data_IF_306449810944
#
_entry.id   IF_306449810944
#
_cell.length_a   1.000
_cell.length_b   1.000
_cell.length_c   1.000
_cell.angle_alpha   90.00
_cell.angle_beta   90.00
_cell.angle_gamma   90.00
#
_symmetry.space_group_name_H-M   'P 1'
#
loop_
_entity.id
_entity.type
_entity.pdbx_description
1 polymer ?
#
# COMPACT_ATOMS: atom_id res chain seq x y z
N UNK A 1 95.02 -12.28 38.91
CA UNK A 1 93.64 -12.00 39.18
C UNK A 1 93.34 -10.99 37.96
N UNK A 2 92.82 -11.41 36.86
CA UNK A 2 92.23 -10.67 35.72
C UNK A 2 92.63 -9.24 35.33
N UNK A 3 93.77 -9.09 34.52
CA UNK A 3 93.83 -8.22 33.11
C UNK A 3 93.55 -8.62 31.90
N UNK A 4 92.38 -7.45 31.48
CA UNK A 4 92.47 -7.28 29.92
C UNK A 4 91.47 -6.09 29.29
N UNK A 5 92.49 -5.23 29.06
CA UNK A 5 92.63 -4.31 27.51
C UNK A 5 91.12 -3.48 27.45
N UNK A 6 91.03 -2.43 26.98
CA UNK A 6 91.02 -1.40 26.61
C UNK A 6 90.28 -1.59 24.54
N UNK A 7 89.43 -0.41 24.61
CA UNK A 7 89.00 0.22 23.30
C UNK A 7 87.64 0.54 22.67
N UNK A 8 87.19 1.66 23.10
CA UNK A 8 87.67 3.02 22.53
C UNK A 8 86.36 3.20 21.67
N UNK A 9 85.51 4.71 22.03
CA UNK A 9 84.97 5.45 20.91
C UNK A 9 83.94 6.51 21.08
N UNK A 10 84.74 7.82 20.40
CA UNK A 10 83.79 9.28 20.83
C UNK A 10 82.69 9.23 19.98
N UNK A 11 82.11 10.55 20.60
CA UNK A 11 81.03 10.85 19.63
C UNK A 11 79.27 11.31 19.82
N UNK A 12 78.88 12.33 19.72
CA UNK A 12 78.02 12.92 18.96
C UNK A 12 76.91 13.26 19.61
N UNK A 13 76.55 14.50 20.33
CA UNK A 13 75.02 15.14 20.32
C UNK A 13 74.26 15.45 19.34
N UNK A 14 73.02 14.42 19.17
CA UNK A 14 71.82 15.18 18.38
C UNK A 14 70.69 14.96 18.84
N UNK A 15 69.83 16.34 18.72
CA UNK A 15 68.66 16.59 19.21
C UNK A 15 67.39 15.75 18.36
N UNK A 16 66.73 14.86 18.90
CA UNK A 16 65.29 14.49 17.98
C UNK A 16 64.44 15.51 17.96
N UNK A 17 63.70 15.86 17.34
CA UNK A 17 62.58 16.90 17.06
C UNK A 17 61.38 15.82 16.97
N UNK A 18 60.75 15.48 17.99
CA UNK A 18 59.19 14.88 17.58
C UNK A 18 58.56 15.39 16.10
N UNK A 19 58.54 13.93 15.44
CA UNK A 19 57.60 14.36 14.40
C UNK A 19 56.61 13.70 14.82
N UNK A 20 55.35 14.84 14.80
CA UNK A 20 53.61 14.35 14.78
C UNK A 20 53.45 13.45 13.80
N UNK A 21 52.71 12.66 14.13
CA UNK A 21 52.14 11.62 13.58
C UNK A 21 50.75 12.05 13.33
N UNK A 22 50.24 12.24 11.44
CA UNK A 22 49.12 12.55 11.55
C UNK A 22 48.43 11.38 11.80
N UNK A 23 46.78 12.03 12.16
CA UNK A 23 45.76 11.48 12.69
C UNK A 23 45.22 10.62 11.26
N UNK A 24 45.12 9.53 11.52
CA UNK A 24 43.78 9.01 10.54
C UNK A 24 42.59 9.74 10.49
N UNK A 25 42.38 10.30 8.98
CA UNK A 25 41.49 10.92 9.31
C UNK A 25 40.47 9.39 8.26
N UNK A 26 39.72 9.19 9.43
CA UNK A 26 38.71 8.18 9.14
C UNK A 26 37.72 8.99 8.44
N UNK A 27 37.65 8.59 6.96
CA UNK A 27 36.88 8.55 5.13
C UNK A 27 34.99 8.34 5.95
N UNK A 28 34.40 9.28 6.70
CA UNK A 28 33.35 9.40 6.76
C UNK A 28 33.20 8.90 5.21
N UNK A 29 32.94 8.21 5.08
CA UNK A 29 32.24 7.65 3.14
C UNK A 29 31.09 8.99 3.12
N UNK A 30 31.26 9.56 2.31
CA UNK A 30 30.01 10.88 1.83
C UNK A 30 28.98 10.14 1.36
N UNK A 31 28.23 10.55 2.68
CA UNK A 31 26.69 9.07 2.26
C UNK A 31 26.09 10.29 1.15
N UNK A 32 25.61 9.79 0.50
CA UNK A 32 25.29 10.27 -0.87
C UNK A 32 23.36 9.61 -0.65
N UNK A 33 22.58 11.01 -0.42
CA UNK A 33 21.62 11.11 -0.55
C UNK A 33 20.68 11.31 -2.03
N UNK A 34 20.00 9.89 -1.97
CA UNK A 34 19.24 9.66 -2.93
C UNK A 34 17.56 10.11 -3.31
N UNK A 35 16.82 9.88 -2.22
CA UNK A 35 15.75 10.67 -2.05
C UNK A 35 15.47 11.76 -0.49
N UNK A 36 15.11 13.21 -0.99
CA UNK A 36 15.05 13.89 0.15
C UNK A 36 16.50 13.51 1.19
N UNK A 37 16.03 13.67 2.37
CA UNK A 37 16.88 13.18 3.20
C UNK A 37 17.55 11.82 3.53
N UNK A 38 17.15 11.23 2.36
CA UNK A 38 17.70 10.03 2.96
C UNK A 38 18.72 9.43 2.38
N UNK A 39 19.56 8.32 2.47
CA UNK A 39 20.29 7.57 1.72
C UNK A 39 19.72 6.35 0.93
N UNK A 40 19.90 5.27 1.07
CA UNK A 40 20.08 3.93 0.63
C UNK A 40 19.32 3.13 1.30
N UNK A 41 20.43 3.02 2.87
CA UNK A 41 19.74 2.21 4.03
C UNK A 41 18.45 2.94 4.36
N UNK A 42 18.71 4.35 4.87
CA UNK A 42 17.49 4.92 5.34
C UNK A 42 16.37 4.79 4.38
N UNK A 43 16.65 4.49 3.20
CA UNK A 43 15.01 4.89 2.20
C UNK A 43 14.74 3.58 2.29
N UNK A 44 15.77 2.30 2.00
CA UNK A 44 15.24 0.94 2.70
C UNK A 44 13.78 0.75 3.57
N UNK A 45 14.99 1.55 4.90
CA UNK A 45 13.90 1.11 6.14
C UNK A 45 12.85 1.94 6.37
N UNK A 46 12.76 3.14 5.70
CA UNK A 46 11.60 3.85 5.51
C UNK A 46 10.44 3.22 5.02
N UNK A 47 10.43 2.09 4.14
CA UNK A 47 9.56 1.73 3.50
C UNK A 47 9.22 -0.04 4.13
N UNK A 48 9.99 -0.40 5.04
CA UNK A 48 10.32 -1.87 5.45
C UNK A 48 9.18 -2.07 6.72
N UNK A 49 8.22 -1.82 6.22
CA UNK A 49 6.78 -1.98 7.41
C UNK A 49 6.87 -3.59 8.09
N UNK A 50 7.30 -4.42 7.70
CA UNK A 50 7.53 -5.95 7.80
C UNK A 50 8.03 -5.96 9.29
N UNK A 51 9.80 -5.31 9.05
CA UNK A 51 10.90 -5.13 10.30
C UNK A 51 10.45 -3.79 11.54
N UNK A 52 9.51 -2.77 10.73
CA UNK A 52 8.34 -1.92 11.62
C UNK A 52 7.48 -2.50 12.78
N UNK A 53 6.94 -3.67 12.34
CA UNK A 53 6.48 -4.77 13.24
C UNK A 53 6.86 -5.98 13.27
N UNK A 54 7.79 -6.48 14.04
CA UNK A 54 8.24 -7.33 14.27
C UNK A 54 7.26 -8.61 14.04
N UNK A 55 6.08 -8.47 14.67
CA UNK A 55 5.04 -9.59 14.83
C UNK A 55 4.01 -9.71 13.80
N UNK A 56 4.54 -9.47 12.80
CA UNK A 56 3.21 -8.33 12.04
C UNK A 56 2.68 -10.03 11.41
N UNK A 57 3.03 -11.26 11.28
CA UNK A 57 2.85 -12.52 10.76
C UNK A 57 1.61 -12.92 11.55
N UNK A 58 2.22 -13.46 13.03
CA UNK A 58 1.32 -14.07 13.60
C UNK A 58 0.12 -13.69 14.21
N UNK A 59 0.19 -11.88 14.42
CA UNK A 59 -0.22 -11.06 14.90
C UNK A 59 -1.53 -10.57 14.22
N UNK A 60 -1.05 -10.47 12.89
CA UNK A 60 -2.34 -9.91 11.89
C UNK A 60 -2.18 -10.91 10.28
N UNK A 61 -1.54 -11.48 9.49
CA UNK A 61 -1.33 -12.28 8.74
C UNK A 61 -2.06 -13.61 8.75
N UNK A 62 -1.60 -14.29 9.40
CA UNK A 62 -1.98 -15.66 9.90
C UNK A 62 -3.60 -15.68 10.28
N UNK A 63 -3.54 -14.66 11.31
CA UNK A 63 -5.39 -14.44 11.86
C UNK A 63 -5.97 -14.07 10.87
N UNK A 64 -5.78 -12.83 9.83
CA UNK A 64 -6.75 -12.99 8.89
C UNK A 64 -6.56 -14.14 7.81
N UNK A 65 -6.07 -14.91 7.67
CA UNK A 65 -6.09 -15.57 6.67
C UNK A 65 -6.97 -17.16 7.47
N UNK A 66 -6.64 -17.51 8.68
CA UNK A 66 -7.28 -18.47 9.42
C UNK A 66 -8.87 -17.89 9.70
N UNK A 67 -9.51 -16.65 9.61
CA UNK A 67 -10.44 -15.80 9.87
C UNK A 67 -11.01 -15.93 8.28
N UNK A 68 -10.52 -15.89 7.51
CA UNK A 68 -11.05 -15.61 6.23
C UNK A 68 -11.35 -17.27 5.54
N UNK A 69 -10.37 -17.84 5.81
CA UNK A 69 -11.04 -19.55 6.10
C UNK A 69 -12.07 -19.47 6.27
N UNK A 70 -12.38 -19.09 7.46
CA UNK A 70 -13.68 -19.41 8.66
C UNK A 70 -14.47 -19.21 7.60
N UNK A 71 -14.78 -17.29 7.10
CA UNK A 71 -15.93 -16.68 6.68
C UNK A 71 -16.29 -17.30 5.12
N UNK A 72 -14.99 -17.59 4.61
CA UNK A 72 -15.59 -18.37 3.18
C UNK A 72 -15.85 -19.83 3.23
N UNK A 73 -16.38 -20.51 4.30
CA UNK A 73 -17.76 -21.57 4.97
C UNK A 73 -18.69 -20.76 5.51
N UNK A 74 -19.00 -20.07 5.36
CA UNK A 74 -19.90 -19.38 6.89
C UNK A 74 -20.70 -18.16 6.30
N UNK A 75 -20.25 -17.55 5.17
CA UNK A 75 -21.14 -16.54 4.53
C UNK A 75 -21.34 -16.52 3.49
N UNK A 76 -22.79 -16.28 2.92
CA UNK A 76 -23.00 -16.69 1.17
C UNK A 76 -21.76 -16.06 0.55
N UNK A 77 -21.45 -16.95 -0.42
CA UNK A 77 -19.97 -16.17 -1.22
C UNK A 77 -20.19 -17.18 -2.80
N UNK A 78 -19.79 -16.74 -4.09
CA UNK A 78 -19.24 -17.07 -4.95
C UNK A 78 -17.93 -16.81 -5.22
N UNK A 79 -17.11 -17.85 -5.30
CA UNK A 79 -15.50 -17.66 -5.13
C UNK A 79 -15.01 -17.91 -6.81
N UNK A 80 -13.99 -17.25 -6.82
CA UNK A 80 -13.00 -17.48 -7.50
C UNK A 80 -13.69 -17.27 -9.41
N UNK A 81 -14.54 -16.16 -9.33
CA UNK A 81 -15.00 -15.83 -10.47
C UNK A 81 -13.87 -14.75 -11.67
N UNK A 82 -13.77 -15.53 -12.59
CA UNK A 82 -12.66 -14.91 -13.19
C UNK A 82 -13.04 -13.66 -13.99
N UNK A 83 -12.33 -12.75 -13.56
CA UNK A 83 -12.76 -11.00 -14.62
C UNK A 83 -11.95 -11.33 -15.63
N UNK A 84 -10.90 -12.23 -15.92
CA UNK A 84 -9.65 -12.06 -16.81
C UNK A 84 -9.33 -13.51 -16.71
N UNK A 85 -8.18 -13.50 -17.81
CA UNK A 85 -7.88 -14.92 -18.39
C UNK A 85 -6.70 -15.27 -17.30
N UNK A 86 -5.62 -14.33 -16.92
CA UNK A 86 -4.74 -15.10 -15.75
C UNK A 86 -5.70 -15.84 -14.80
N UNK A 87 -4.77 -16.73 -14.01
CA UNK A 87 -5.40 -17.62 -12.73
C UNK A 87 -5.68 -16.51 -11.79
N UNK A 88 -5.12 -15.20 -11.97
CA UNK A 88 -4.80 -14.65 -10.64
C UNK A 88 -5.96 -13.18 -10.63
N UNK A 89 -6.21 -13.46 -12.12
CA UNK A 89 -7.59 -12.44 -12.29
C UNK A 89 -8.53 -13.04 -12.01
N UNK A 90 -8.94 -13.20 -10.72
CA UNK A 90 -9.94 -13.89 -10.07
C UNK A 90 -10.66 -12.81 -9.14
N UNK A 91 -12.21 -12.67 -8.91
CA UNK A 91 -12.98 -12.02 -7.33
C UNK A 91 -14.03 -13.02 -7.01
N UNK A 92 -13.67 -12.69 -5.25
CA UNK A 92 -14.73 -13.45 -4.45
C UNK A 92 -15.77 -11.98 -4.34
N UNK A 93 -17.59 -12.79 -4.17
CA UNK A 93 -18.45 -11.96 -4.31
C UNK A 93 -18.94 -12.32 -2.83
N UNK A 94 -18.90 -11.44 -1.61
CA UNK A 94 -20.27 -12.11 -0.35
C UNK A 94 -21.16 -11.34 -0.22
N UNK A 95 -22.49 -11.88 -0.16
CA UNK A 95 -23.88 -11.42 -0.17
C UNK A 95 -24.43 -11.64 0.87
N UNK A 96 -24.96 -10.35 1.46
CA UNK A 96 -25.61 -10.44 2.65
C UNK A 96 -27.17 -11.47 2.39
N UNK A 97 -27.46 -11.90 3.71
CA UNK A 97 -28.52 -12.62 3.57
C UNK A 97 -29.72 -11.53 3.10
N UNK A 98 -30.66 -12.83 2.79
CA UNK A 98 -32.08 -12.73 2.18
C UNK A 98 -32.12 -11.95 0.43
N UNK A 99 -33.20 -11.76 0.25
CA UNK A 99 -33.42 -11.40 -1.17
C UNK A 99 -32.73 -9.75 -1.34
N UNK A 100 -31.80 -9.83 -2.28
CA UNK A 100 -31.64 -8.24 -3.41
C UNK A 100 -32.79 -7.69 -3.52
N UNK A 101 -32.04 -6.18 -3.09
CA UNK A 101 -33.14 -4.80 -3.70
C UNK A 101 -33.63 -4.97 -4.64
N UNK A 102 -34.83 -4.01 -5.26
CA UNK A 102 -34.71 -3.45 -6.47
C UNK A 102 -33.38 -2.68 -6.77
N UNK A 103 -32.96 -2.93 -7.71
CA UNK A 103 -31.86 -2.06 -8.33
C UNK A 103 -30.40 -2.22 -7.77
N UNK A 104 -30.30 -3.70 -7.21
CA UNK A 104 -29.19 -4.32 -6.45
C UNK A 104 -28.79 -3.58 -5.57
N UNK A 105 -27.53 -4.12 -4.54
CA UNK A 105 -27.05 -3.81 -3.61
C UNK A 105 -25.45 -2.77 -3.78
N UNK A 106 -25.58 -1.65 -2.82
CA UNK A 106 -24.20 -0.95 -2.78
C UNK A 106 -23.05 -1.89 -2.54
N UNK A 107 -21.26 -2.04 -3.20
CA UNK A 107 -20.12 -2.95 -2.60
C UNK A 107 -19.10 -2.50 -2.85
N UNK A 108 -18.46 -2.70 -2.11
CA UNK A 108 -17.02 -2.73 -1.38
C UNK A 108 -16.19 -3.49 -2.14
N UNK A 109 -15.36 -3.32 -3.38
CA UNK A 109 -14.61 -3.72 -4.03
C UNK A 109 -12.85 -3.49 -2.96
N UNK A 110 -12.65 -4.44 -2.32
CA UNK A 110 -11.11 -4.84 -1.58
C UNK A 110 -9.81 -5.36 -2.58
N UNK A 111 -9.30 -4.22 -2.68
CA UNK A 111 -7.97 -4.36 -2.75
C UNK A 111 -7.09 -5.00 -2.26
N UNK A 112 -6.06 -5.85 -1.99
CA UNK A 112 -5.44 -6.18 -0.51
C UNK A 112 -3.52 -5.54 -0.85
N UNK A 113 -3.03 -5.53 -0.26
CA UNK A 113 -2.10 -5.13 0.06
C UNK A 113 -1.09 -6.06 -0.12
N UNK A 114 0.81 -5.87 -0.36
CA UNK A 114 1.45 -6.83 -0.22
C UNK A 114 2.95 -6.10 -1.19
N UNK A 115 2.96 -5.01 -1.71
CA UNK A 115 3.79 -3.95 -2.34
C UNK A 115 3.79 -4.90 -3.74
N UNK A 116 2.93 -5.09 -4.18
CA UNK A 116 2.59 -5.97 -5.40
C UNK A 116 2.78 -6.88 -5.95
N UNK A 117 3.82 -7.95 -5.13
CA UNK A 117 4.47 -8.89 -4.77
C UNK A 117 4.29 -9.78 -3.98
N UNK A 118 3.53 -9.64 -3.31
CA UNK A 118 3.03 -10.88 -2.54
C UNK A 118 1.27 -10.58 -2.26
N UNK A 119 0.92 -11.74 -1.45
CA UNK A 119 -0.72 -11.67 -1.03
C UNK A 119 -1.80 -12.33 -2.13
N UNK A 120 -2.83 -13.04 -1.58
CA UNK A 120 -3.84 -13.53 -2.63
C UNK A 120 -5.06 -12.58 -1.74
N UNK A 121 -6.56 -12.80 -2.73
CA UNK A 121 -7.70 -12.08 -2.18
C UNK A 121 -7.93 -12.84 -1.13
N UNK A 122 -7.72 -14.46 -1.18
CA UNK A 122 -7.99 -15.29 -0.32
C UNK A 122 -7.65 -15.30 1.13
N UNK A 123 -6.70 -14.50 1.84
CA UNK A 123 -6.35 -14.05 3.20
C UNK A 123 -7.28 -12.77 3.64
N UNK A 124 -7.93 -12.07 2.62
CA UNK A 124 -8.88 -10.70 2.56
C UNK A 124 -10.28 -11.22 2.84
N UNK A 125 -10.78 -12.43 2.80
CA UNK A 125 -12.37 -12.47 3.26
C UNK A 125 -13.01 -12.06 4.53
N UNK A 126 -11.53 -11.77 5.69
CA UNK A 126 -12.39 -11.60 6.91
C UNK A 126 -13.02 -10.20 6.96
N UNK A 127 -13.35 -9.42 6.14
CA UNK A 127 -14.20 -8.06 6.51
C UNK A 127 -15.45 -8.62 6.08
N UNK A 128 -15.81 -9.60 5.03
CA UNK A 128 -16.84 -9.87 4.73
C UNK A 128 -18.27 -10.00 5.25
N UNK A 129 -18.11 -10.32 6.88
CA UNK A 129 -19.15 -10.12 7.57
C UNK A 129 -19.88 -8.83 7.75
N UNK A 130 -18.98 -7.89 8.09
CA UNK A 130 -18.80 -6.39 8.44
C UNK A 130 -19.90 -5.93 7.45
N UNK A 131 -19.17 -5.97 6.17
CA UNK A 131 -19.27 -5.21 4.91
C UNK A 131 -20.72 -5.83 4.41
N UNK A 132 -21.00 -6.97 4.59
CA UNK A 132 -22.38 -7.82 4.01
C UNK A 132 -23.75 -7.69 5.42
N UNK A 133 -23.38 -7.07 6.59
CA UNK A 133 -24.13 -6.98 7.77
C UNK A 133 -24.92 -5.73 7.71
N UNK A 134 -24.26 -4.73 6.71
CA UNK A 134 -24.73 -3.42 6.01
C UNK A 134 -25.84 -3.85 5.37
N UNK A 135 -26.40 -4.75 4.14
CA UNK A 135 -26.73 -5.12 3.31
C UNK A 135 -25.98 -4.90 1.80
N UNK A 136 -24.55 -3.97 2.16
CA UNK A 136 -23.15 -4.39 1.19
C UNK A 136 -22.98 -5.57 0.83
N UNK A 137 -22.86 -5.53 -0.85
CA UNK A 137 -21.32 -6.53 -1.41
C UNK A 137 -19.98 -6.51 -0.34
N UNK A 138 -19.58 -7.36 -0.15
CA UNK A 138 -17.90 -7.45 -0.43
C UNK A 138 -17.61 -8.26 -1.23
N UNK A 139 -16.29 -7.77 -2.22
CA UNK A 139 -15.92 -8.01 -2.80
C UNK A 139 -14.28 -8.12 -2.90
N UNK A 140 -13.60 -8.91 -2.66
CA UNK A 140 -12.21 -9.28 -2.81
C UNK A 140 -11.80 -9.54 -3.91
N UNK A 141 -10.48 -8.82 -4.80
CA UNK A 141 -10.18 -9.25 -6.14
C UNK A 141 -8.50 -9.12 -5.70
N UNK A 142 -7.76 -10.22 -6.29
CA UNK A 142 -6.54 -10.59 -6.89
C UNK A 142 -6.18 -10.16 -8.05
N UNK A 143 -4.86 -10.08 -7.99
CA UNK A 143 -4.51 -9.89 -9.69
C UNK A 143 -2.66 -10.05 -9.53
N UNK A 144 -2.04 -10.21 -10.96
CA UNK A 144 -0.79 -10.77 -11.00
C UNK A 144 -0.12 -9.92 -10.21
N UNK A 145 1.02 -10.64 -9.94
CA UNK A 145 1.85 -9.86 -9.00
C UNK A 145 3.62 -9.61 -9.94
N UNK A 146 4.06 -8.36 -9.57
CA UNK A 146 5.40 -8.19 -9.91
C UNK A 146 6.84 -9.79 -9.20
N UNK A 147 7.57 -10.08 -9.88
CA UNK A 147 7.99 -9.34 -11.08
C UNK A 147 7.59 -10.43 -12.62
N UNK A 148 6.44 -10.77 -12.10
CA UNK A 148 5.66 -11.73 -13.27
C UNK A 148 5.22 -10.90 -14.63
N UNK A 149 4.35 -9.76 -14.27
CA UNK A 149 3.94 -8.35 -14.63
C UNK A 149 4.76 -6.98 -13.90
N UNK A 150 4.44 -6.47 -15.11
CA UNK A 150 4.80 -4.97 -14.73
C UNK A 150 3.69 -4.59 -13.90
N UNK A 151 3.81 -3.38 -13.16
CA UNK A 151 2.92 -2.48 -12.67
C UNK A 151 1.83 -1.70 -13.52
N UNK A 152 2.54 -1.25 -14.99
CA UNK A 152 1.14 -1.01 -15.61
C UNK A 152 0.33 -2.49 -15.94
N UNK A 153 0.89 -3.36 -16.48
CA UNK A 153 0.17 -4.48 -16.53
C UNK A 153 -0.91 -4.91 -15.35
N UNK A 154 -0.50 -4.94 -14.04
CA UNK A 154 -1.28 -4.93 -13.09
C UNK A 154 -2.08 -4.37 -12.69
N UNK A 155 -1.74 -2.84 -12.58
CA UNK A 155 -3.02 -2.02 -12.56
C UNK A 155 -4.09 -1.82 -13.85
N UNK A 156 -4.00 -2.41 -14.94
CA UNK A 156 -4.83 -2.76 -15.94
C UNK A 156 -5.84 -3.83 -15.75
N UNK A 157 -5.09 -4.77 -15.04
CA UNK A 157 -5.90 -5.94 -14.35
C UNK A 157 -6.74 -5.47 -13.44
N UNK A 158 -6.99 -4.75 -12.89
CA UNK A 158 -7.68 -4.13 -11.66
C UNK A 158 -8.50 -3.20 -12.36
N UNK A 159 -8.57 -2.64 -13.46
CA UNK A 159 -9.35 -1.62 -14.13
C UNK A 159 -10.35 -2.70 -14.77
N UNK A 160 -9.67 -3.24 -15.41
CA UNK A 160 -10.66 -4.81 -16.01
C UNK A 160 -11.79 -5.34 -15.10
N UNK A 161 -11.12 -4.96 -14.12
CA UNK A 161 -12.08 -5.64 -12.66
C UNK A 161 -12.85 -5.23 -12.46
N UNK A 162 -13.00 -3.66 -12.44
CA UNK A 162 -13.95 -2.86 -12.49
C UNK A 162 -14.91 -2.48 -13.41
N UNK A 163 -14.51 -2.83 -14.63
CA UNK A 163 -14.78 -3.21 -15.95
C UNK A 163 -16.21 -4.14 -15.99
N UNK A 164 -15.58 -5.72 -15.52
CA UNK A 164 -16.05 -6.65 -15.38
C UNK A 164 -16.87 -6.84 -14.38
N UNK A 165 -17.25 -5.85 -13.22
CA UNK A 165 -18.02 -5.43 -12.20
C UNK A 165 -19.27 -5.23 -12.39
N UNK A 166 -18.79 -3.48 -13.33
CA UNK A 166 -20.15 -2.77 -14.07
C UNK A 166 -20.66 -3.57 -15.02
N UNK A 167 -20.45 -4.45 -15.43
CA UNK A 167 -20.65 -5.36 -16.98
C UNK A 167 -21.87 -6.25 -16.62
N UNK A 168 -21.38 -6.81 -15.55
CA UNK A 168 -21.79 -8.30 -14.71
C UNK A 168 -22.62 -7.60 -13.31
N UNK A 169 -23.06 -6.54 -13.29
CA UNK A 169 -23.49 -6.18 -12.05
C UNK A 169 -25.03 -6.60 -11.74
N UNK A 170 -25.59 -6.59 -12.35
CA UNK A 170 -27.25 -7.65 -12.62
C UNK A 170 -26.85 -8.91 -11.97
N UNK A 171 -25.76 -10.04 -12.20
CA UNK A 171 -25.40 -11.30 -12.04
C UNK A 171 -25.03 -11.09 -10.97
N UNK A 172 -24.08 -10.49 -10.25
CA UNK A 172 -23.99 -10.20 -8.58
C UNK A 172 -24.96 -9.68 -7.86
N UNK A 173 -25.45 -8.91 -8.06
CA UNK A 173 -26.76 -8.00 -7.26
C UNK A 173 -25.61 -6.64 -6.98
N UNK A 174 -25.22 -6.61 -7.70
CA UNK A 174 -24.38 -5.15 -7.98
C UNK A 174 -25.52 -4.10 -7.51
N UNK A 175 -25.48 -3.04 -7.59
CA UNK A 175 -25.69 -1.34 -8.03
C UNK A 175 -24.26 -1.07 -8.67
N UNK A 176 -24.22 -0.83 -9.79
CA UNK A 176 -23.32 -0.35 -10.63
C UNK A 176 -22.80 1.19 -10.69
N UNK A 177 -24.07 1.79 -9.60
CA UNK A 177 -23.81 3.51 -9.15
C UNK A 177 -23.49 3.49 -7.99
N UNK A 178 -23.14 2.10 -7.19
CA UNK A 178 -22.95 2.19 -5.96
C UNK A 178 -21.60 1.19 -5.66
N UNK A 179 -20.70 1.27 -5.97
CA UNK A 179 -19.40 0.53 -6.15
C UNK A 179 -18.57 1.42 -5.65
N UNK A 180 -18.33 1.08 -4.29
CA UNK A 180 -16.76 1.79 -3.47
C UNK A 180 -15.76 0.79 -3.65
N UNK A 181 -14.63 1.57 -3.70
CA UNK A 181 -13.32 1.11 -3.66
C UNK A 181 -12.42 1.46 -2.46
N UNK A 182 -11.97 0.44 -1.82
CA UNK A 182 -11.11 0.62 -0.51
C UNK A 182 -9.90 -0.47 -0.70
N UNK A 183 -8.41 0.18 -0.42
CA UNK A 183 -7.32 -0.98 -0.40
C UNK A 183 -6.26 -0.65 0.54
N UNK A 184 -5.51 -1.29 1.16
CA UNK A 184 -4.60 -1.39 1.96
C UNK A 184 -2.96 -1.30 1.45
N UNK A 185 -2.40 -0.51 1.86
CA UNK A 185 -0.92 -0.52 1.13
C UNK A 185 -0.76 -0.19 -0.24
N UNK A 186 -0.04 -1.44 -0.52
CA UNK A 186 -0.18 -1.18 -2.44
C UNK A 186 -1.47 -1.36 -2.99
N UNK A 187 -2.48 -1.85 -2.42
CA UNK A 187 -4.26 -1.70 -3.04
C UNK A 187 -4.71 -0.51 -2.47
N UNK A 188 -4.15 0.32 -1.65
CA UNK A 188 -4.35 1.86 -1.20
C UNK A 188 -3.92 2.64 -2.48
N UNK A 189 -3.30 2.29 -3.37
CA UNK A 189 -1.97 2.83 -4.21
C UNK A 189 -3.35 2.84 -5.47
N UNK A 190 -3.13 1.05 -5.74
CA UNK A 190 -4.99 1.28 -6.67
C UNK A 190 -6.06 1.61 -6.65
N UNK A 191 -6.41 1.28 -5.34
CA UNK A 191 -7.62 2.43 -5.15
C UNK A 191 -7.48 3.63 -4.99
N UNK A 192 -6.76 4.42 -4.82
CA UNK A 192 -6.30 5.71 -5.39
C UNK A 192 -5.97 6.21 -7.00
N UNK A 193 -5.67 5.30 -7.84
CA UNK A 193 -5.33 4.91 -9.38
C UNK A 193 -6.45 5.53 -10.12
N UNK A 194 -7.96 4.08 -9.35
CA UNK A 194 -8.57 3.77 -9.97
C UNK A 194 -9.46 4.25 -9.80
N UNK A 195 -9.77 5.74 -8.52
CA UNK A 195 -10.64 7.11 -8.17
C UNK A 195 -10.14 8.08 -9.41
N UNK A 196 -8.96 8.02 -9.91
CA UNK A 196 -8.50 8.90 -11.02
C UNK A 196 -8.46 8.08 -12.10
N UNK A 197 -9.09 7.03 -12.41
CA UNK A 197 -9.54 5.99 -14.17
C UNK A 197 -10.42 7.31 -14.64
N UNK A 198 -9.98 7.60 -15.94
CA UNK A 198 -11.37 8.00 -17.06
C UNK A 198 -11.82 6.89 -17.26
N UNK A 199 -13.09 6.44 -16.80
CA UNK A 199 -13.85 5.69 -16.75
C UNK A 199 -14.53 5.64 -18.30
N UNK A 200 -15.02 6.81 -18.55
CA UNK A 200 -15.87 7.57 -19.66
C UNK A 200 -14.57 6.69 -20.86
N UNK A 201 -13.56 7.41 -21.21
CA UNK A 201 -12.74 6.49 -22.15
C UNK A 201 -12.20 4.89 -21.73
N UNK A 202 -13.09 4.35 -20.95
CA UNK A 202 -12.88 2.78 -21.37
C UNK A 202 -14.33 2.54 -21.30
N UNK A 203 -15.47 3.33 -21.71
CA UNK A 203 -17.11 3.12 -21.96
C UNK A 203 -17.64 2.54 -20.16
N UNK A 204 -17.03 3.39 -19.20
CA UNK A 204 -18.40 3.06 -18.26
C UNK A 204 -18.47 4.52 -17.72
N UNK A 205 -19.39 4.73 -17.36
CA UNK A 205 -20.14 5.94 -16.54
C UNK A 205 -19.38 6.54 -15.71
N UNK A 206 -18.70 8.31 -16.09
CA UNK A 206 -17.76 8.57 -15.60
C UNK A 206 -17.53 8.79 -14.08
N UNK A 207 -18.79 8.53 -13.30
CA UNK A 207 -18.81 7.95 -11.78
C UNK A 207 -19.21 6.58 -11.88
N UNK A 208 -18.09 5.58 -12.38
CA UNK A 208 -18.11 4.49 -12.63
C UNK A 208 -17.76 3.66 -11.10
N UNK A 209 -17.31 4.89 -10.30
CA UNK A 209 -17.12 4.68 -8.55
C UNK A 209 -17.47 5.55 -7.83
N UNK A 210 -18.52 5.35 -6.74
CA UNK A 210 -19.48 5.93 -5.80
C UNK A 210 -18.51 6.10 -4.56
N UNK A 211 -17.67 6.16 -4.43
CA UNK A 211 -16.48 6.47 -3.42
C UNK A 211 -15.14 5.58 -3.24
N UNK A 212 -14.21 5.94 -3.00
CA UNK A 212 -12.66 5.75 -2.99
C UNK A 212 -12.04 5.62 -1.31
N UNK A 213 -11.63 4.91 -0.30
CA UNK A 213 -10.90 4.59 0.21
C UNK A 213 -9.25 4.14 0.66
N UNK A 214 -8.40 4.64 -0.04
CA UNK A 214 -7.33 4.21 0.27
C UNK A 214 -6.63 4.33 1.30
N UNK A 215 -6.24 2.69 2.07
CA UNK A 215 -5.97 2.96 3.18
C UNK A 215 -4.15 2.17 3.42
N UNK A 216 -3.18 3.71 4.25
CA UNK A 216 -2.18 3.59 3.89
C UNK A 216 -1.25 3.01 2.82
N UNK A 217 -2.12 4.12 1.74
CA UNK A 217 -1.74 3.97 0.45
C UNK A 217 -0.55 4.14 -0.31
N UNK A 218 -0.07 3.94 -1.22
CA UNK A 218 1.54 4.85 -1.43
C UNK A 218 1.28 5.59 -3.22
N UNK A 219 1.68 6.88 -2.57
CA UNK A 219 0.98 7.62 -3.53
C UNK A 219 1.81 8.74 -4.63
N UNK A 220 3.21 9.03 -4.34
CA UNK A 220 4.16 8.64 -4.99
C UNK A 220 5.40 7.79 -4.89
N UNK A 221 5.52 7.06 -6.81
CA UNK A 221 6.52 6.10 -6.47
C UNK A 221 7.96 6.07 -6.88
N UNK A 222 8.09 7.59 -6.77
CA UNK A 222 9.91 7.44 -7.48
C UNK A 222 10.62 6.77 -5.86
N UNK A 223 9.98 7.16 -4.50
CA UNK A 223 11.00 6.39 -3.33
C UNK A 223 10.68 5.29 -3.74
N UNK A 224 9.82 4.24 -3.90
CA UNK A 224 9.24 3.22 -4.55
C UNK A 224 10.75 2.42 -5.11
N UNK A 225 10.80 3.17 -6.85
CA UNK A 225 11.21 2.71 -7.48
C UNK A 225 12.47 2.89 -7.02
N UNK A 226 13.22 4.09 -6.34
CA UNK A 226 14.77 4.14 -5.49
C UNK A 226 15.15 3.18 -4.95
N UNK A 227 13.88 2.76 -4.01
CA UNK A 227 14.24 1.83 -3.27
C UNK A 227 14.19 0.04 -2.87
N UNK A 228 14.72 -1.25 -2.37
CA UNK A 228 14.99 -2.68 -2.49
C UNK A 228 13.40 -2.84 -3.12
N UNK A 229 11.95 -2.44 -3.28
CA UNK A 229 11.38 -2.94 -3.84
C UNK A 229 10.94 -3.29 -5.05
N UNK A 230 11.81 -2.00 -5.59
CA UNK A 230 12.18 -1.90 -6.90
C UNK A 230 13.08 -3.42 -7.53
N UNK A 231 13.80 -4.03 -7.07
CA UNK A 231 14.24 -5.10 -7.86
C UNK A 231 13.03 -5.96 -8.23
N UNK A 232 11.77 -6.30 -7.84
CA UNK A 232 10.96 -6.99 -8.30
C UNK A 232 9.59 -6.08 -9.05
N UNK A 233 9.81 -4.88 -9.21
CA UNK A 233 8.23 -3.99 -9.25
C UNK A 233 9.37 -3.67 -10.90
N UNK A 234 10.81 -3.19 -10.87
CA UNK A 234 11.17 -3.22 -12.70
C UNK A 234 10.61 -2.08 -12.85
N UNK A 235 10.35 -0.75 -11.70
CA UNK A 235 9.79 0.26 -12.38
C UNK A 235 10.62 1.57 -13.14
N UNK A 236 10.82 1.68 -14.27
CA UNK A 236 11.54 2.95 -14.99
C UNK A 236 10.99 4.52 -14.19
N UNK A 237 11.83 5.06 -14.45
CA UNK A 237 11.45 7.17 -14.15
C UNK A 237 10.15 7.09 -14.61
N UNK A 238 9.63 6.74 -16.04
CA UNK A 238 8.39 6.86 -16.74
C UNK A 238 7.42 6.29 -16.38
N UNK A 239 7.58 4.88 -15.92
CA UNK A 239 6.80 3.92 -15.22
C UNK A 239 6.14 4.39 -13.55
N UNK A 240 7.15 4.64 -12.87
CA UNK A 240 6.78 5.28 -11.68
C UNK A 240 5.66 6.81 -11.64
N UNK A 241 6.46 7.83 -12.78
CA UNK A 241 5.79 8.96 -12.78
C UNK A 241 4.14 8.62 -13.24
N UNK A 242 4.34 7.46 -13.83
CA UNK A 242 2.79 7.38 -14.82
C UNK A 242 2.09 6.61 -14.06
N UNK A 243 2.22 6.12 -12.85
CA UNK A 243 1.96 5.05 -12.06
C UNK A 243 1.62 5.96 -10.34
N UNK A 244 2.27 6.67 -10.83
CA UNK A 244 1.93 7.71 -9.19
C UNK A 244 0.55 8.50 -9.20
N UNK A 245 -0.56 8.02 -8.47
CA UNK A 245 -1.62 9.08 -8.09
C UNK A 245 -1.70 10.39 -8.01
N UNK A 246 -0.63 10.28 -7.02
CA UNK A 246 -0.58 11.96 -7.03
C UNK A 246 -0.31 13.27 -8.12
N UNK A 247 -0.13 12.16 -9.46
CA UNK A 247 0.87 13.71 -10.26
C UNK A 247 -0.52 13.12 -11.09
N UNK A 248 -1.17 12.44 -11.00
CA UNK A 248 -2.59 12.56 -12.12
C UNK A 248 -3.85 12.68 -11.65
N UNK A 249 -4.20 13.83 -10.58
CA UNK A 249 -5.42 13.90 -9.98
C UNK A 249 -6.49 14.32 -11.01
N UNK A 250 -7.48 13.81 -10.94
CA UNK A 250 -8.60 14.58 -12.31
C UNK A 250 -10.23 14.89 -11.54
N UNK A 251 -10.50 16.13 -11.76
CA UNK A 251 -11.73 16.45 -11.91
C UNK A 251 -12.62 15.46 -11.47
N UNK A 252 -13.98 15.16 -10.97
CA UNK A 252 -15.01 14.66 -10.95
C UNK A 252 -14.24 13.07 -10.46
N UNK A 253 -13.00 12.90 -9.70
CA UNK A 253 -13.07 11.47 -8.87
C UNK A 253 -14.12 11.38 -8.09
N UNK A 254 -14.61 10.12 -7.75
CA UNK A 254 -15.18 9.79 -6.62
C UNK A 254 -14.87 10.28 -5.23
N UNK A 255 -15.88 10.91 -4.46
CA UNK A 255 -15.69 10.94 -2.92
C UNK A 255 -14.75 10.14 -2.12
N UNK A 256 -13.63 10.59 -1.46
CA UNK A 256 -12.23 10.30 -1.55
C UNK A 256 -11.94 10.26 0.27
N UNK A 257 -12.13 9.29 1.45
CA UNK A 257 -11.64 9.36 2.68
C UNK A 257 -10.12 8.80 2.48
N UNK A 258 -9.25 9.11 2.91
CA UNK A 258 -7.79 8.94 2.90
C UNK A 258 -7.49 8.54 4.37
N UNK A 259 -6.95 7.51 4.76
CA UNK A 259 -6.84 6.46 6.10
C UNK A 259 -4.87 6.11 6.22
N UNK A 260 -4.89 6.19 7.35
CA UNK A 260 -3.28 5.79 7.53
C UNK A 260 -3.06 6.05 9.33
N UNK A 261 -2.16 5.02 9.79
CA UNK A 261 -1.91 4.60 10.80
C UNK A 261 -1.61 5.73 11.37
N UNK A 262 -1.44 5.99 12.55
CA UNK A 262 -0.79 6.72 12.93
C UNK A 262 0.96 6.70 13.75
N UNK A 263 0.96 5.04 13.84
CA UNK A 263 1.98 4.60 14.59
C UNK A 263 2.70 3.92 13.28
N UNK A 264 2.98 4.21 12.06
CA UNK A 264 3.07 3.70 10.72
C UNK A 264 4.74 4.41 10.55
N UNK A 265 5.31 3.94 9.71
CA UNK A 265 6.43 4.69 9.54
C UNK A 265 6.30 5.95 8.77
N UNK A 266 7.32 7.14 9.02
CA UNK A 266 7.10 8.63 8.78
C UNK A 266 6.11 8.50 7.51
N UNK A 267 7.24 7.82 6.04
CA UNK A 267 6.57 7.92 5.11
C UNK A 267 5.47 7.83 4.39
N UNK A 268 4.77 6.81 5.17
CA UNK A 268 3.33 6.28 5.35
C UNK A 268 2.40 7.40 5.28
N UNK A 269 2.72 8.17 6.84
CA UNK A 269 1.86 8.89 6.98
C UNK A 269 2.32 10.23 5.98
N UNK A 270 3.34 10.78 6.06
CA UNK A 270 3.59 12.00 4.89
C UNK A 270 3.06 11.64 3.79
N UNK A 271 3.32 10.52 2.52
CA UNK A 271 2.19 10.31 1.71
C UNK A 271 1.08 10.30 1.67
N UNK A 272 0.44 9.60 2.82
CA UNK A 272 -0.97 10.24 3.02
C UNK A 272 -1.30 11.64 2.75
N UNK A 273 -0.53 12.94 4.34
CA UNK A 273 -0.97 13.99 4.33
C UNK A 273 -0.36 14.67 2.63
N UNK A 274 0.50 14.01 1.95
CA UNK A 274 1.19 14.99 0.69
C UNK A 274 -0.11 14.67 -0.21
N UNK A 275 -0.73 13.68 -0.47
CA UNK A 275 -1.76 13.07 -1.41
C UNK A 275 -3.10 13.76 -0.79
N UNK A 276 -3.42 13.88 0.38
CA UNK A 276 -4.41 14.93 0.57
C UNK A 276 -4.12 16.53 0.07
N UNK A 277 -3.05 16.92 0.13
CA UNK A 277 -3.21 18.25 0.22
C UNK A 277 -3.33 18.35 -1.37
N UNK A 278 -2.52 17.60 -2.30
CA UNK A 278 -2.46 17.35 -3.86
C UNK A 278 -4.07 17.80 -3.92
N UNK A 279 -4.60 16.91 -3.49
CA UNK A 279 -6.33 16.21 -3.84
C UNK A 279 -6.76 17.83 -3.91
N UNK A 280 -6.84 18.71 -2.57
CA UNK A 280 -7.14 19.71 -1.94
C UNK A 280 -6.57 20.71 -2.93
N UNK A 281 -5.26 20.72 -3.24
CA UNK A 281 -4.99 21.96 -4.26
C UNK A 281 -5.74 21.57 -5.89
N UNK A 282 -6.08 20.50 -6.48
CA UNK A 282 -6.19 20.14 -7.51
C UNK A 282 -7.61 20.15 -7.41
N UNK A 283 -8.54 20.46 -6.62
CA UNK A 283 -10.19 21.11 -6.12
C UNK A 283 -10.75 20.44 -5.84
N UNK A 284 -10.22 18.78 -6.06
CA UNK A 284 -11.24 17.82 -5.62
C UNK A 284 -10.78 17.28 -4.23
N UNK A 285 -11.02 18.29 -3.32
CA UNK A 285 -10.60 17.79 -1.90
C UNK A 285 -10.81 16.49 -1.21
N UNK A 286 -10.34 15.48 -0.40
CA UNK A 286 -10.78 14.36 0.34
C UNK A 286 -11.97 14.90 1.30
N UNK A 287 -12.90 13.49 1.64
CA UNK A 287 -14.00 14.01 2.40
C UNK A 287 -13.35 14.04 3.82
N UNK A 288 -12.34 13.21 4.63
CA UNK A 288 -11.66 13.41 5.35
C UNK A 288 -10.04 12.52 4.94
N UNK A 289 -8.88 13.10 5.49
CA UNK A 289 -7.73 12.64 5.76
C UNK A 289 -7.74 12.21 7.41
N UNK A 290 -7.15 11.03 7.52
CA UNK A 290 -7.69 10.47 9.03
C UNK A 290 -6.50 9.58 9.27
N UNK A 291 -5.62 10.22 10.45
CA UNK A 291 -5.20 9.22 10.88
C UNK A 291 -5.20 8.83 12.47
N UNK A 292 -5.55 7.48 12.44
CA UNK A 292 -5.18 5.94 13.17
C UNK A 292 -4.39 6.39 14.25
N UNK A 293 -4.71 6.71 15.73
CA UNK A 293 -4.03 7.33 16.14
C UNK A 293 -3.32 5.90 17.25
N UNK A 294 -2.10 5.37 16.98
CA UNK A 294 -1.98 4.33 17.88
C UNK A 294 -1.49 3.40 17.00
N UNK A 295 -2.69 2.96 15.58
CA UNK A 295 -2.42 1.76 14.88
C UNK A 295 -1.42 1.87 13.98
N UNK A 296 -0.71 0.79 13.36
CA UNK A 296 0.27 0.66 12.93
C UNK A 296 -0.24 -0.01 11.74
N UNK A 297 0.79 -0.14 10.31
CA UNK A 297 0.31 -0.59 9.03
C UNK A 297 -0.80 -1.45 9.30
N UNK A 298 -0.08 -3.03 10.05
CA UNK A 298 -1.55 -3.46 10.43
C UNK A 298 -2.81 -3.39 10.83
N UNK A 299 -2.40 -2.95 11.80
CA UNK A 299 -3.95 -2.94 12.78
C UNK A 299 -4.73 -1.97 12.35
N UNK A 300 -3.98 -1.37 11.74
CA UNK A 300 -5.46 -0.16 10.80
C UNK A 300 -6.26 -1.11 9.91
N UNK A 301 -5.86 -1.82 9.17
CA UNK A 301 -7.04 -2.85 9.00
C UNK A 301 -7.56 -3.36 9.70
N UNK A 302 -7.97 -4.17 10.84
CA UNK A 302 -8.62 -4.33 11.55
C UNK A 302 -9.47 -3.65 11.48
N UNK A 303 -9.13 -2.34 12.76
CA UNK A 303 -9.62 -0.94 12.76
C UNK A 303 -10.41 -0.63 12.10
N UNK A 304 -10.37 -0.07 10.92
CA UNK A 304 -11.20 0.23 9.55
C UNK A 304 -12.25 -0.55 9.72
N UNK A 305 -12.36 -2.30 9.91
CA UNK A 305 -13.36 -3.19 10.10
C UNK A 305 -14.03 -3.90 11.06
N UNK A 306 -13.40 -2.69 12.02
CA UNK A 306 -13.93 -2.91 13.15
C UNK A 306 -15.40 -1.83 13.50
N UNK A 307 -17.11 -2.67 13.61
CA UNK A 307 -18.09 -2.25 13.63
C UNK A 307 -17.77 -1.01 14.53
N UNK A 308 -17.77 -1.49 15.53
CA UNK A 308 -17.01 0.14 16.71
C UNK A 308 -16.33 1.10 16.58
N UNK A 309 -15.55 0.52 15.94
CA UNK A 309 -14.10 1.34 15.66
C UNK A 309 -14.34 2.87 14.93
N UNK A 310 -13.66 3.35 15.32
CA UNK A 310 -14.01 5.26 14.46
C UNK A 310 -13.23 5.38 13.28
N UNK A 311 -12.93 4.67 12.49
CA UNK A 311 -12.75 4.47 11.13
C UNK A 311 -13.82 3.63 10.11
N UNK A 312 -14.63 2.71 10.67
CA UNK A 312 -15.77 2.51 10.04
C UNK A 312 -16.86 3.18 9.68
N UNK A 313 -17.04 3.93 10.10
CA UNK A 313 -17.97 5.41 9.94
C UNK A 313 -17.99 5.91 8.84
N UNK A 314 -16.37 6.36 8.41
CA UNK A 314 -16.22 6.92 6.91
C UNK A 314 -16.51 5.81 6.16
N UNK A 315 -16.50 4.69 6.08
CA UNK A 315 -15.94 3.78 5.14
C UNK A 315 -17.51 2.86 5.05
N UNK A 316 -18.81 2.81 6.00
CA UNK A 316 -19.70 3.09 5.98
C UNK A 316 -20.88 4.07 5.07
N UNK A 317 -19.84 5.83 5.40
CA UNK A 317 -20.87 6.79 4.85
C UNK A 317 -20.41 6.64 3.77
N UNK A 318 -19.79 6.16 2.52
CA UNK A 318 -19.19 5.93 0.99
C UNK A 318 -20.33 4.99 0.58
N UNK A 319 -20.22 3.89 1.56
CA UNK A 319 -21.24 2.71 1.04
C UNK A 319 -23.39 3.06 1.13
N UNK A 320 -23.15 4.43 1.84
CA UNK A 320 -24.33 4.86 2.24
C UNK A 320 -25.24 3.92 2.60
N UNK A 321 -24.82 3.83 3.45
CA UNK A 321 -25.64 2.62 4.57
C UNK A 321 -25.54 2.98 5.96
#
# INVERSE_FOLDING_TARGET
MGDRLMEGFRLLRAGRRRRSMPHPHSEAGSMTLIYRDFDQAGLDAAYNNRNAVPDFQAAYVDRWAATSATVRTRVPCRLDIAYGPSPRQRLDVFTPAGSSPPGGRPALLYIHGGYWQSNHKDSYSFPAPVVTGTGALYIAATYDLCPDVTMTVLLEQVRQAVGWLHLHARDIGLDPARLVVAGHSAGGHIAASLAHTDWAARGLPAGALAGALPLSGLYDLEPIRLNYLNAACRMDVAEAAALSPIRHIRPGAPPTVLVVGGAELPELVRQTRDYGAALAQAGVPPRAVVESPGDNHFSVVDVLFDPAGPLWSHLKGLLGA
#
